data_IF_152967255195
#
_entry.id   IF_152967255195
#
_cell.length_a   1.000
_cell.length_b   1.000
_cell.length_c   1.000
_cell.angle_alpha   90.00
_cell.angle_beta   90.00
_cell.angle_gamma   90.00
#
_symmetry.space_group_name_H-M   'P 1'
#
loop_
_entity.id
_entity.type
_entity.pdbx_description
1 polymer ?
#
# COMPACT_ATOMS: atom_id res chain seq x y z
N UNK A 1 76.10 25.86 3.92
CA UNK A 1 75.54 24.67 3.55
C UNK A 1 74.79 24.22 4.79
N UNK A 2 73.82 23.60 4.88
CA UNK A 2 72.90 22.74 4.36
C UNK A 2 71.91 22.49 4.95
N UNK A 3 70.45 23.18 4.47
CA UNK A 3 69.46 22.89 4.72
C UNK A 3 68.32 22.15 3.91
N UNK A 4 68.58 20.59 3.56
CA UNK A 4 67.81 19.83 2.77
C UNK A 4 67.77 18.46 3.23
N UNK A 5 67.28 17.95 4.00
CA UNK A 5 66.86 16.67 4.62
C UNK A 5 65.51 16.72 5.43
N UNK A 6 64.50 17.32 5.63
CA UNK A 6 63.16 17.52 5.97
C UNK A 6 62.03 17.65 5.07
N UNK A 7 62.31 17.84 3.19
CA UNK A 7 61.20 17.42 2.84
C UNK A 7 61.35 15.84 2.16
N UNK A 8 62.38 15.46 2.30
CA UNK A 8 62.84 13.63 1.72
C UNK A 8 60.98 12.81 2.33
N UNK A 9 60.82 12.88 3.96
CA UNK A 9 59.69 11.67 3.86
C UNK A 9 58.36 11.81 3.18
N UNK A 10 58.16 13.08 3.00
CA UNK A 10 56.56 13.94 2.81
C UNK A 10 56.85 13.72 1.33
N UNK A 11 57.94 13.72 0.36
CA UNK A 11 58.07 12.78 -1.12
C UNK A 11 57.53 11.59 -0.91
N UNK A 12 58.23 11.03 -0.45
CA UNK A 12 57.91 9.09 -0.62
C UNK A 12 56.45 9.66 -0.09
N UNK A 13 55.79 10.14 1.13
CA UNK A 13 54.37 9.39 1.13
C UNK A 13 53.77 10.13 0.55
N UNK A 14 53.92 11.20 -0.42
CA UNK A 14 53.20 11.16 -1.81
C UNK A 14 53.22 10.29 -2.87
N UNK A 15 54.28 9.57 -2.98
CA UNK A 15 55.04 8.74 -4.15
C UNK A 15 54.15 7.24 -3.61
N UNK A 16 53.57 7.12 -2.52
CA UNK A 16 53.21 6.35 -1.93
C UNK A 16 51.75 5.85 -2.47
N UNK A 17 51.42 7.30 -1.95
CA UNK A 17 49.96 7.62 -1.89
C UNK A 17 49.44 7.07 -3.78
N UNK A 18 50.68 8.53 -4.47
CA UNK A 18 50.20 8.45 -6.15
C UNK A 18 50.27 6.66 -6.20
N UNK A 19 51.68 5.86 -5.86
CA UNK A 19 51.56 4.66 -6.14
C UNK A 19 50.18 3.42 -6.07
N UNK A 20 49.87 4.00 -4.59
CA UNK A 20 49.02 2.89 -4.05
C UNK A 20 47.40 3.79 -5.52
N UNK A 21 47.31 5.04 -5.44
CA UNK A 21 46.22 5.16 -6.55
C UNK A 21 46.37 4.84 -8.11
N UNK A 22 47.42 4.71 -8.22
CA UNK A 22 48.13 4.65 -9.71
C UNK A 22 48.34 2.59 -10.04
N UNK A 23 48.61 2.22 -9.08
CA UNK A 23 48.46 0.59 -9.03
C UNK A 23 47.10 -0.33 -8.86
N UNK A 24 45.98 0.74 -8.22
CA UNK A 24 44.37 0.59 -8.08
C UNK A 24 43.52 0.84 -9.03
N UNK A 25 44.60 1.28 -10.01
CA UNK A 25 43.63 1.72 -11.30
C UNK A 25 43.99 1.27 -12.40
N UNK A 26 45.54 0.26 -12.27
CA UNK A 26 46.33 -0.62 -13.31
C UNK A 26 45.85 -1.32 -13.36
N UNK A 27 45.15 -2.57 -12.49
CA UNK A 27 45.55 -4.18 -11.92
C UNK A 27 43.85 -4.55 -12.45
N UNK A 28 43.43 -4.96 -13.57
CA UNK A 28 42.43 -5.46 -14.17
C UNK A 28 42.93 -7.11 -14.40
N UNK A 29 42.43 -7.66 -13.01
CA UNK A 29 42.15 -9.60 -13.05
C UNK A 29 42.56 -10.04 -10.96
N UNK A 30 41.59 -9.24 -10.26
CA UNK A 30 41.81 -10.23 -8.99
C UNK A 30 41.13 -9.32 -8.20
N UNK A 31 39.67 -9.24 -7.88
CA UNK A 31 38.99 -8.15 -6.47
C UNK A 31 39.81 -8.74 -5.25
N UNK A 32 40.26 -7.38 -4.83
CA UNK A 32 41.13 -7.82 -3.78
C UNK A 32 40.19 -8.20 -2.65
N UNK A 33 40.53 -9.30 -1.85
CA UNK A 33 40.08 -10.10 -0.80
C UNK A 33 40.27 -9.27 0.66
N UNK A 34 39.53 -8.10 0.73
CA UNK A 34 39.21 -7.00 1.92
C UNK A 34 38.03 -7.01 2.18
N UNK A 35 37.23 -6.79 1.56
CA UNK A 35 35.73 -6.66 1.88
C UNK A 35 35.06 -8.31 1.34
N UNK A 36 34.91 -8.79 2.55
CA UNK A 36 34.24 -10.34 2.09
C UNK A 36 32.70 -9.71 1.45
N UNK A 37 32.80 -9.62 0.76
CA UNK A 37 31.22 -9.68 0.28
C UNK A 37 30.95 -11.21 -0.04
N UNK A 38 28.96 -11.22 0.69
CA UNK A 38 28.92 -12.05 0.35
C UNK A 38 28.91 -12.41 -0.60
N UNK A 39 29.29 -13.93 -1.14
CA UNK A 39 29.00 -15.14 -2.65
C UNK A 39 27.84 -15.07 -2.75
N UNK A 40 26.49 -14.82 -2.01
CA UNK A 40 25.21 -14.75 -2.05
C UNK A 40 24.93 -13.67 -2.98
N UNK A 41 24.93 -12.75 -2.45
CA UNK A 41 25.02 -10.72 -2.58
C UNK A 41 25.77 -10.71 -4.16
N UNK A 42 27.06 -10.93 -4.53
CA UNK A 42 27.33 -11.24 -5.45
C UNK A 42 27.19 -12.17 -6.44
N UNK A 43 26.28 -13.06 -6.54
CA UNK A 43 25.49 -13.90 -7.13
C UNK A 43 24.37 -12.87 -7.78
N UNK A 44 23.58 -12.35 -6.54
CA UNK A 44 22.33 -11.98 -7.22
C UNK A 44 23.10 -10.30 -8.06
N UNK A 45 23.18 -9.72 -7.23
CA UNK A 45 24.05 -8.46 -8.14
C UNK A 45 24.19 -8.83 -9.84
N UNK A 46 25.44 -9.92 -9.81
CA UNK A 46 25.76 -10.40 -11.31
C UNK A 46 24.74 -11.02 -12.31
N UNK A 47 23.76 -11.34 -11.79
CA UNK A 47 22.91 -11.66 -11.98
C UNK A 47 21.50 -10.49 -12.72
N UNK A 48 21.36 -9.40 -11.70
CA UNK A 48 20.49 -8.13 -12.03
C UNK A 48 21.31 -7.48 -13.47
N UNK A 49 22.40 -7.42 -12.91
CA UNK A 49 23.47 -7.07 -14.08
C UNK A 49 23.40 -6.87 -15.26
N UNK A 50 23.73 -8.66 -15.65
CA UNK A 50 23.81 -9.19 -16.70
C UNK A 50 22.07 -8.97 -17.07
N UNK A 51 20.94 -8.94 -16.68
CA UNK A 51 19.96 -9.12 -17.34
C UNK A 51 19.46 -7.63 -17.53
N UNK A 52 20.14 -6.59 -17.22
CA UNK A 52 19.87 -5.12 -17.48
C UNK A 52 21.19 -4.74 -18.86
N UNK A 53 22.09 -5.22 -18.32
CA UNK A 53 22.92 -4.42 -19.84
C UNK A 53 23.60 -5.45 -20.81
N UNK A 54 23.24 -7.36 -20.78
CA UNK A 54 23.36 -8.18 -21.80
C UNK A 54 22.16 -8.79 -22.22
N UNK A 55 20.97 -8.46 -22.26
CA UNK A 55 19.46 -8.81 -22.67
C UNK A 55 19.26 -7.78 -23.86
N UNK A 56 18.42 -8.48 -24.70
CA UNK A 56 18.46 -7.95 -25.96
C UNK A 56 17.27 -6.98 -25.95
N UNK A 57 16.48 -7.25 -25.02
CA UNK A 57 15.17 -6.37 -24.96
C UNK A 57 15.45 -5.77 -23.51
N UNK A 58 14.51 -4.70 -23.78
CA UNK A 58 14.46 -3.10 -22.45
C UNK A 58 13.84 -4.41 -21.26
N UNK A 59 14.25 -4.44 -20.46
CA UNK A 59 13.71 -5.03 -19.00
C UNK A 59 13.87 -4.30 -17.94
N UNK A 60 12.15 -4.60 -16.98
CA UNK A 60 12.21 -3.61 -15.94
C UNK A 60 12.58 -4.20 -14.84
N UNK A 61 13.79 -3.70 -14.09
CA UNK A 61 14.49 -4.82 -13.40
C UNK A 61 14.08 -4.58 -12.26
N UNK A 62 13.30 -3.46 -11.62
CA UNK A 62 12.29 -3.36 -10.44
C UNK A 62 11.29 -4.52 -10.11
N UNK A 63 10.21 -4.33 -11.03
CA UNK A 63 9.56 -6.02 -11.21
C UNK A 63 10.03 -7.32 -11.10
N UNK A 64 11.33 -7.45 -11.68
CA UNK A 64 11.83 -8.68 -11.53
C UNK A 64 12.34 -9.22 -10.38
N UNK A 65 12.87 -7.67 -9.39
CA UNK A 65 13.48 -8.08 -8.35
C UNK A 65 12.29 -8.11 -7.30
N UNK A 66 11.22 -7.28 -7.48
CA UNK A 66 9.73 -7.74 -6.45
C UNK A 66 9.06 -9.11 -6.52
N UNK A 67 9.15 -9.95 -8.03
CA UNK A 67 9.15 -11.18 -7.94
C UNK A 67 9.81 -11.95 -7.40
N UNK A 68 11.06 -11.61 -7.38
CA UNK A 68 12.14 -12.78 -7.28
C UNK A 68 12.01 -12.95 -5.04
N UNK A 69 11.78 -11.25 -4.73
CA UNK A 69 11.85 -11.53 -3.15
C UNK A 69 10.29 -12.34 -2.64
N UNK A 70 9.46 -11.76 -3.89
CA UNK A 70 8.01 -12.65 -2.89
C UNK A 70 8.43 -13.82 -3.53
N UNK A 71 9.16 -14.87 -4.19
CA UNK A 71 8.99 -16.04 -4.50
C UNK A 71 10.13 -16.70 -3.38
N UNK A 72 10.94 -15.91 -2.55
CA UNK A 72 11.78 -16.20 -1.66
C UNK A 72 11.48 -16.35 -0.48
N UNK A 73 10.33 -15.51 0.01
CA UNK A 73 9.71 -15.13 1.21
C UNK A 73 8.17 -16.67 1.06
N UNK A 74 7.59 -16.79 -0.16
CA UNK A 74 6.85 -17.67 0.03
C UNK A 74 7.76 -19.06 0.12
N UNK A 75 8.61 -19.54 -0.08
CA UNK A 75 9.44 -20.24 -0.03
C UNK A 75 9.82 -20.65 1.49
N UNK A 76 10.07 -19.70 2.39
CA UNK A 76 10.39 -19.53 3.54
C UNK A 76 8.91 -19.69 4.56
N UNK A 77 7.93 -19.11 4.55
CA UNK A 77 7.05 -19.35 4.82
C UNK A 77 5.60 -18.75 4.19
N UNK A 78 4.36 -19.68 3.80
CA UNK A 78 3.39 -18.80 3.34
C UNK A 78 2.95 -17.88 4.13
N UNK A 79 3.09 -17.50 5.22
CA UNK A 79 2.56 -15.72 5.98
C UNK A 79 3.59 -15.07 5.59
N UNK A 80 4.56 -14.87 5.05
CA UNK A 80 5.54 -14.00 5.13
C UNK A 80 5.56 -13.30 3.35
N UNK A 81 5.16 -12.42 3.69
CA UNK A 81 4.38 -11.22 2.24
C UNK A 81 5.61 -10.19 2.61
N UNK A 82 6.44 -9.92 0.94
CA UNK A 82 6.32 -8.73 0.35
C UNK A 82 5.43 -7.66 -0.20
N UNK A 83 5.70 -6.32 0.36
CA UNK A 83 4.84 -5.13 0.21
C UNK A 83 5.47 -4.47 -0.64
N UNK A 84 5.09 -4.34 -2.26
CA UNK A 84 5.82 -3.46 -2.70
C UNK A 84 5.81 -1.64 -2.38
N UNK A 85 6.68 -1.05 -2.44
CA UNK A 85 6.76 0.47 -2.35
C UNK A 85 5.25 1.21 -2.86
N UNK A 86 4.65 0.75 -3.96
CA UNK A 86 3.63 0.94 -4.79
C UNK A 86 2.12 0.60 -4.05
N UNK A 87 2.51 -0.58 -3.41
CA UNK A 87 1.09 -0.88 -2.41
C UNK A 87 1.11 -0.35 -0.76
N UNK A 88 2.11 -0.18 -0.59
CA UNK A 88 2.42 0.13 0.97
C UNK A 88 1.46 1.15 1.76
N UNK A 89 0.99 2.41 0.89
CA UNK A 89 0.21 3.30 1.36
C UNK A 89 -1.45 2.44 1.47
N UNK A 90 -1.68 1.86 0.06
CA UNK A 90 -2.60 1.37 0.61
C UNK A 90 -2.83 0.00 1.28
N UNK A 91 -1.80 -0.56 2.18
CA UNK A 91 -1.90 -1.56 2.51
C UNK A 91 -2.02 -0.77 4.20
N UNK A 92 -1.24 -0.09 4.46
CA UNK A 92 -1.46 1.15 5.40
C UNK A 92 -2.84 1.19 5.55
N UNK A 93 -3.18 2.34 4.86
CA UNK A 93 -4.39 2.66 4.92
C UNK A 93 -5.67 2.11 5.35
N UNK A 94 -5.76 0.20 4.92
CA UNK A 94 -6.22 -0.39 4.74
C UNK A 94 -6.43 -1.41 6.24
N UNK A 95 -4.77 -1.20 6.68
CA UNK A 95 -4.86 -1.62 8.45
C UNK A 95 -5.13 -0.55 9.12
N UNK A 96 -4.34 0.63 8.75
CA UNK A 96 -5.40 1.94 9.76
C UNK A 96 -6.55 2.06 9.92
N UNK A 97 -7.66 1.24 9.02
CA UNK A 97 -9.06 1.30 8.69
C UNK A 97 -9.86 2.80 8.28
N UNK A 98 -8.88 3.68 7.37
CA UNK A 98 -8.66 4.64 7.51
C UNK A 98 -8.03 5.35 6.31
N UNK A 99 -8.52 6.14 5.16
CA UNK A 99 -7.43 6.93 4.50
C UNK A 99 -8.00 8.64 4.15
N UNK A 100 -7.04 9.21 3.68
CA UNK A 100 -7.29 11.03 3.33
C UNK A 100 -7.58 10.52 1.75
N UNK A 101 -8.98 11.28 1.91
CA UNK A 101 -9.19 11.42 0.24
C UNK A 101 -10.72 12.70 0.50
N UNK A 102 -11.71 12.46 -0.94
CA UNK A 102 -12.84 13.12 -0.95
C UNK A 102 -14.04 12.06 -0.37
N UNK A 103 -14.12 10.87 -0.19
CA UNK A 103 -14.77 10.26 0.07
C UNK A 103 -16.39 9.75 -0.69
N UNK A 104 -15.66 9.39 -1.91
CA UNK A 104 -16.72 9.02 -3.30
C UNK A 104 -16.60 7.50 -3.70
N UNK A 105 -17.67 6.60 -3.78
CA UNK A 105 -17.51 5.82 -4.57
C UNK A 105 -17.51 5.81 -5.60
N UNK A 106 -16.86 5.21 -6.89
CA UNK A 106 -17.12 5.63 -8.42
C UNK A 106 -16.92 4.67 -9.30
N UNK A 107 -17.52 4.63 -10.05
CA UNK A 107 -17.63 3.49 -11.28
C UNK A 107 -16.53 4.17 -12.65
N UNK A 108 -16.16 3.64 -13.27
CA UNK A 108 -15.69 3.94 -14.74
C UNK A 108 -16.75 3.23 -15.66
N UNK A 109 -17.75 4.67 -16.50
CA UNK A 109 -18.08 4.52 -17.14
C UNK A 109 -18.58 4.92 -18.13
N UNK A 110 -18.09 4.22 -19.42
CA UNK A 110 -17.63 4.62 -20.94
C UNK A 110 -16.10 5.11 -20.43
N UNK A 111 -15.90 6.25 -20.70
CA UNK A 111 -14.76 6.99 -20.62
C UNK A 111 -15.14 8.58 -19.69
N UNK A 112 -15.77 8.14 -18.54
CA UNK A 112 -15.96 8.86 -17.17
C UNK A 112 -16.16 8.23 -15.89
N UNK A 113 -15.66 9.34 -14.96
CA UNK A 113 -15.42 8.25 -13.58
C UNK A 113 -17.18 9.02 -12.75
N UNK A 114 -18.00 7.98 -12.81
CA UNK A 114 -19.25 8.24 -12.42
C UNK A 114 -18.97 7.95 -10.84
N UNK A 115 -19.66 8.47 -10.03
CA UNK A 115 -20.16 8.67 -8.84
C UNK A 115 -21.30 7.65 -8.51
N UNK A 116 -21.16 6.94 -7.71
CA UNK A 116 -22.02 5.66 -7.17
C UNK A 116 -22.39 5.67 -6.00
N UNK A 117 -22.05 6.52 -4.96
CA UNK A 117 -21.95 6.44 -3.92
C UNK A 117 -20.93 7.81 -2.82
N UNK A 118 -21.64 8.42 -1.95
CA UNK A 118 -20.87 9.45 -1.28
C UNK A 118 -20.88 8.65 0.27
N UNK A 119 -19.79 8.56 0.69
CA UNK A 119 -19.51 7.98 2.29
C UNK A 119 -19.92 8.88 2.93
N UNK A 120 -20.97 8.19 3.89
CA UNK A 120 -22.00 9.25 4.78
C UNK A 120 -20.61 9.69 5.92
N UNK A 121 -20.46 11.72 5.94
CA UNK A 121 -20.33 12.02 6.93
C UNK A 121 -18.94 12.24 6.83
N UNK A 122 -18.49 11.71 5.23
CA UNK A 122 -17.33 12.23 4.55
C UNK A 122 -17.25 13.73 3.85
N UNK A 123 -15.80 13.93 3.50
CA UNK A 123 -15.88 15.56 2.87
C UNK A 123 -16.55 15.64 1.96
N UNK A 124 -16.95 14.51 0.78
CA UNK A 124 -17.86 14.95 -0.23
C UNK A 124 -19.25 15.04 -0.11
N UNK A 125 -19.86 14.08 0.92
CA UNK A 125 -21.26 14.54 1.24
C UNK A 125 -21.62 15.94 1.64
N UNK A 126 -20.40 16.52 3.06
CA UNK A 126 -20.29 17.66 3.20
C UNK A 126 -20.34 18.93 1.99
N UNK A 127 -19.37 18.07 1.33
CA UNK A 127 -19.72 19.14 -0.34
C UNK A 127 -20.38 19.50 -1.25
N UNK A 128 -21.36 18.19 -0.21
CA UNK A 128 -22.56 18.30 -1.90
C UNK A 128 -22.42 17.55 -3.05
N UNK A 129 -21.47 16.63 -3.35
CA UNK A 129 -21.43 15.50 -4.43
C UNK A 129 -22.47 14.68 -4.31
N UNK A 130 -22.96 14.56 -4.99
CA UNK A 130 -24.17 13.35 -5.20
C UNK A 130 -23.77 12.24 -6.51
N UNK A 131 -24.67 11.15 -5.84
CA UNK A 131 -24.94 9.98 -6.67
C UNK A 131 -25.21 10.21 -8.35
N UNK A 132 -24.74 9.75 -9.15
CA UNK A 132 -24.57 9.84 -11.00
C UNK A 132 -23.91 11.14 -11.24
N UNK A 133 -23.09 12.03 -10.28
CA UNK A 133 -22.43 13.16 -10.79
C UNK A 133 -21.53 12.45 -11.34
N UNK A 134 -20.45 12.74 -12.65
CA UNK A 134 -19.84 12.55 -13.45
C UNK A 134 -18.48 14.03 -13.25
N UNK A 135 -17.53 13.29 -12.68
CA UNK A 135 -16.17 13.79 -12.28
C UNK A 135 -15.14 13.78 -13.17
N UNK A 136 -14.97 15.19 -13.85
CA UNK A 136 -14.64 15.54 -14.79
C UNK A 136 -13.14 16.24 -14.64
N UNK A 137 -12.73 16.65 -13.35
CA UNK A 137 -11.90 17.12 -13.61
C UNK A 137 -11.50 17.02 -11.98
N UNK A 138 -10.10 16.54 -11.50
CA UNK A 138 -9.66 16.84 -10.17
C UNK A 138 -8.25 17.69 -9.76
N UNK A 139 -8.50 19.43 -9.25
CA UNK A 139 -7.48 19.90 -9.33
C UNK A 139 -6.69 20.41 -10.65
N UNK A 140 -5.79 19.64 -11.00
CA UNK A 140 -5.09 20.16 -12.54
C UNK A 140 -5.00 18.70 -13.36
N UNK A 141 -5.72 17.41 -13.09
CA UNK A 141 -5.84 16.32 -13.63
C UNK A 141 -7.32 16.20 -14.51
N UNK A 142 -7.09 15.74 -15.62
CA UNK A 142 -8.74 15.58 -16.13
C UNK A 142 -8.55 14.06 -16.62
N UNK A 143 -10.00 13.68 -15.60
CA UNK A 143 -10.61 12.52 -15.42
C UNK A 143 -11.24 11.76 -16.64
N UNK A 144 -11.37 12.49 -17.67
CA UNK A 144 -12.45 11.21 -18.99
C UNK A 144 -11.51 11.60 -19.94
N UNK A 145 -12.38 10.75 -20.96
CA UNK A 145 -11.73 10.45 -22.00
C UNK A 145 -10.18 9.80 -21.98
N UNK A 146 -9.57 10.43 -23.01
CA UNK A 146 -8.07 9.78 -23.42
C UNK A 146 -7.63 10.39 -22.63
N UNK A 147 -7.69 11.23 -21.92
CA UNK A 147 -6.69 12.07 -20.98
C UNK A 147 -6.19 11.02 -19.74
N UNK A 148 -7.48 10.22 -18.94
CA UNK A 148 -7.87 9.31 -17.87
C UNK A 148 -6.81 8.27 -18.46
N UNK A 149 -6.38 7.79 -19.53
CA UNK A 149 -5.96 6.79 -20.11
C UNK A 149 -3.99 7.22 -20.08
N UNK A 150 -3.98 8.21 -20.52
CA UNK A 150 -2.78 8.90 -20.72
C UNK A 150 -2.03 9.13 -19.52
N UNK A 151 -3.05 9.07 -18.43
CA UNK A 151 -2.18 9.71 -16.74
C UNK A 151 -2.47 8.38 -16.39
N UNK A 152 -2.75 7.52 -16.55
CA UNK A 152 -3.04 6.08 -15.97
C UNK A 152 -1.46 4.97 -16.49
N UNK A 153 -1.06 5.68 -17.34
CA UNK A 153 0.62 5.48 -18.25
C UNK A 153 -0.20 3.74 -18.70
N UNK A 154 -1.44 3.77 -19.29
CA UNK A 154 -1.70 2.59 -20.37
C UNK A 154 -0.81 1.82 -21.65
N UNK A 155 -0.55 0.78 -22.23
CA UNK A 155 -0.31 0.38 -23.28
C UNK A 155 -1.56 0.40 -23.91
N UNK A 156 -1.31 0.27 -25.40
CA UNK A 156 -2.83 0.27 -26.43
C UNK A 156 -3.51 -1.31 -26.12
N UNK A 157 -2.34 -2.08 -25.83
CA UNK A 157 -3.14 -3.63 -25.48
C UNK A 157 -3.55 -3.91 -23.73
N UNK A 158 -3.56 -2.60 -23.57
CA UNK A 158 -3.94 -2.79 -21.76
C UNK A 158 -5.47 -2.38 -21.53
N UNK A 159 -5.78 -1.67 -22.93
CA UNK A 159 -7.24 -1.31 -22.63
C UNK A 159 -7.87 -2.11 -22.85
N UNK A 160 -9.17 -1.94 -22.40
CA UNK A 160 -10.09 -2.78 -22.11
C UNK A 160 -10.21 -4.25 -21.71
N UNK A 161 -8.77 -4.39 -20.70
CA UNK A 161 -8.07 -5.88 -20.05
C UNK A 161 -8.34 -4.92 -18.59
N UNK A 162 -8.58 -5.94 -17.96
CA UNK A 162 -8.95 -6.10 -16.19
C UNK A 162 -7.35 -5.21 -15.25
N UNK A 163 -6.02 -5.46 -16.16
CA UNK A 163 -4.89 -4.56 -15.64
C UNK A 163 -5.00 -3.04 -16.22
N UNK A 164 -5.74 -2.39 -16.95
CA UNK A 164 -6.18 -1.39 -17.90
C UNK A 164 -7.24 -0.97 -16.75
N UNK A 165 -8.03 -1.59 -16.82
CA UNK A 165 -9.56 -1.04 -15.71
C UNK A 165 -8.91 -0.95 -14.14
N UNK A 166 -7.86 -1.45 -13.74
CA UNK A 166 -7.27 -1.14 -12.38
C UNK A 166 -6.52 -0.06 -12.70
N UNK A 167 -5.61 0.26 -13.42
CA UNK A 167 -4.74 1.42 -13.70
C UNK A 167 -5.43 2.48 -13.52
N UNK A 168 -6.31 2.63 -14.56
CA UNK A 168 -7.29 3.59 -14.48
C UNK A 168 -7.89 3.96 -12.79
N UNK A 169 -8.04 3.47 -12.28
CA UNK A 169 -8.94 3.48 -10.79
C UNK A 169 -7.86 3.68 -10.12
N UNK A 170 -6.52 3.28 -9.90
CA UNK A 170 -5.38 4.06 -9.42
C UNK A 170 -5.06 5.13 -9.51
N UNK A 171 -5.11 5.71 -11.32
CA UNK A 171 -4.73 6.97 -11.64
C UNK A 171 -5.82 7.90 -11.08
N UNK A 172 -7.57 7.70 -11.05
CA UNK A 172 -8.33 8.48 -10.58
C UNK A 172 -8.59 8.24 -8.68
N UNK A 173 -8.09 7.27 -8.15
CA UNK A 173 -7.58 7.17 -6.34
C UNK A 173 -6.69 8.26 -6.11
N UNK A 174 -5.30 8.65 -7.23
CA UNK A 174 -4.00 9.23 -7.02
C UNK A 174 -4.42 10.67 -7.17
N UNK A 175 -5.64 11.28 -7.72
CA UNK A 175 -6.09 12.64 -8.00
C UNK A 175 -7.24 13.37 -7.09
N UNK A 176 -7.55 11.75 -6.15
CA UNK A 176 -8.91 12.21 -5.35
C UNK A 176 -8.62 12.32 -4.10
N UNK A 177 -7.29 11.34 -3.58
CA UNK A 177 -6.25 11.28 -2.70
C UNK A 177 -5.43 12.12 -2.48
N UNK A 178 -5.03 12.66 -1.50
CA UNK A 178 -3.82 13.95 -1.09
C UNK A 178 -3.63 14.07 0.15
N UNK A 179 -2.65 14.86 0.44
CA UNK A 179 -2.52 15.59 2.09
C UNK A 179 -3.63 16.08 3.13
N UNK A 180 -4.04 15.54 4.01
CA UNK A 180 -5.02 16.22 4.83
C UNK A 180 -5.10 17.73 4.58
N UNK A 181 -6.11 17.91 4.50
CA UNK A 181 -6.52 19.30 4.70
C UNK A 181 -6.06 20.25 3.67
N UNK A 182 -5.77 19.63 2.72
CA UNK A 182 -5.82 19.95 1.23
C UNK A 182 -6.71 20.26 0.58
N UNK A 183 -7.62 21.43 0.21
CA UNK A 183 -8.78 20.90 -0.88
C UNK A 183 -7.90 20.96 -2.45
N UNK A 184 -8.87 20.49 -3.07
CA UNK A 184 -9.23 20.00 -4.55
C UNK A 184 -10.90 20.58 -5.14
N UNK A 185 -9.87 21.43 -5.97
CA UNK A 185 -11.26 21.81 -6.83
C UNK A 185 -11.91 20.91 -7.75
N UNK A 186 -13.40 20.40 -7.42
CA UNK A 186 -13.98 18.85 -8.08
C UNK A 186 -14.83 19.61 -9.43
N UNK A 187 -14.64 19.31 -10.39
CA UNK A 187 -15.73 19.75 -11.21
C UNK A 187 -16.64 18.48 -11.89
N UNK A 188 -17.99 18.45 -11.59
CA UNK A 188 -18.79 17.71 -11.78
C UNK A 188 -19.69 18.03 -12.87
N UNK A 189 -19.73 17.34 -13.90
CA UNK A 189 -20.91 17.16 -14.44
C UNK A 189 -22.39 16.30 -13.71
N UNK A 190 -23.45 17.11 -13.84
CA UNK A 190 -25.13 16.59 -13.04
C UNK A 190 -25.92 17.11 -14.06
N UNK A 191 -26.53 15.94 -13.96
CA UNK A 191 -27.53 15.72 -15.44
C UNK A 191 -28.64 16.34 -14.64
N UNK A 192 -29.41 16.39 -13.32
CA UNK A 192 -30.58 16.90 -12.86
C UNK A 192 -30.09 18.16 -13.22
N UNK A 193 -29.48 18.73 -13.17
CA UNK A 193 -29.59 20.85 -13.37
C UNK A 193 -28.87 20.82 -14.83
N UNK A 194 -28.05 19.92 -15.83
CA UNK A 194 -27.38 19.79 -16.96
C UNK A 194 -26.51 20.89 -17.07
N UNK A 195 -25.76 20.82 -15.45
CA UNK A 195 -23.94 21.95 -15.58
C UNK A 195 -23.41 20.85 -15.57
N UNK A 196 -22.09 21.97 -15.34
CA UNK A 196 -20.75 21.40 -14.77
C UNK A 196 -20.72 22.45 -13.38
N UNK A 197 -20.36 21.41 -12.26
CA UNK A 197 -20.33 22.17 -10.77
C UNK A 197 -18.98 22.57 -10.72
N UNK A 198 -18.51 23.71 -10.12
CA UNK A 198 -17.23 23.59 -9.21
C UNK A 198 -17.79 23.77 -7.77
N UNK A 199 -16.92 22.34 -7.28
CA UNK A 199 -16.95 22.15 -5.57
C UNK A 199 -15.68 21.72 -5.01
N UNK A 200 -15.23 22.45 -4.52
CA UNK A 200 -14.03 22.68 -3.63
C UNK A 200 -14.27 21.77 -2.43
N UNK A 201 -13.43 20.65 -2.56
CA UNK A 201 -13.42 19.47 -1.42
C UNK A 201 -12.45 19.33 -0.97
N UNK A 202 -12.39 20.14 0.59
CA UNK A 202 -11.11 20.08 1.66
C UNK A 202 -11.01 18.21 1.83
N UNK A 203 -9.82 17.73 2.04
CA UNK A 203 -9.40 16.54 2.05
C UNK A 203 -9.40 16.07 3.31
N UNK A 204 -10.09 15.11 3.62
CA UNK A 204 -10.52 14.58 5.00
C UNK A 204 -9.79 13.24 5.32
N UNK A 205 -10.15 12.76 6.53
CA UNK A 205 -10.25 11.19 6.41
C UNK A 205 -11.84 10.51 6.14
N UNK A 206 -11.63 9.41 5.72
CA UNK A 206 -12.59 8.61 5.35
C UNK A 206 -12.63 7.52 5.87
N UNK A 207 -13.31 7.18 6.36
CA UNK A 207 -13.71 5.51 7.08
C UNK A 207 -13.15 4.57 6.37
N UNK A 208 -12.21 3.60 6.27
CA UNK A 208 -12.60 2.15 5.32
C UNK A 208 -13.13 1.09 6.62
N UNK A 209 -14.41 0.54 6.53
CA UNK A 209 -14.72 -0.20 7.31
C UNK A 209 -14.06 -1.97 7.23
N UNK A 210 -14.18 -2.33 8.22
CA UNK A 210 -13.24 -3.49 8.52
C UNK A 210 -14.39 -4.53 8.58
N UNK A 211 -15.39 -4.15 9.67
CA UNK A 211 -16.66 -5.28 9.44
C UNK A 211 -17.43 -4.78 8.94
N UNK A 212 -17.91 -5.59 7.73
CA UNK A 212 -18.50 -5.38 6.50
C UNK A 212 -20.22 -5.50 6.75
N UNK A 213 -20.83 -6.49 7.74
CA UNK A 213 -21.76 -6.43 7.97
C UNK A 213 -22.04 -7.07 9.00
N UNK A 214 -23.28 -7.14 10.01
CA UNK A 214 -23.91 -7.41 11.21
C UNK A 214 -25.31 -7.40 10.82
N UNK A 215 -26.36 -8.69 11.43
CA UNK A 215 -27.61 -8.41 11.41
C UNK A 215 -28.02 -9.53 11.81
N UNK A 216 -29.60 -9.55 12.26
CA UNK A 216 -29.90 -10.82 12.81
C UNK A 216 -30.48 -12.23 11.80
N UNK A 217 -29.56 -13.58 11.52
CA UNK A 217 -30.05 -14.33 11.06
C UNK A 217 -31.60 -14.68 11.28
N UNK A 218 -32.30 -14.91 12.14
CA UNK A 218 -33.34 -15.32 13.21
C UNK A 218 -33.48 -14.51 14.57
N UNK A 219 -34.49 -14.78 15.29
CA UNK A 219 -35.01 -14.17 16.75
C UNK A 219 -33.88 -14.64 17.76
N UNK A 220 -32.91 -15.22 17.40
CA UNK A 220 -32.04 -15.58 18.39
C UNK A 220 -30.46 -15.74 17.83
N UNK A 221 -30.41 -15.90 16.98
CA UNK A 221 -29.11 -16.03 16.07
C UNK A 221 -28.51 -14.85 15.13
N UNK A 222 -27.98 -14.08 15.78
CA UNK A 222 -26.71 -13.13 14.96
C UNK A 222 -25.85 -13.42 14.23
N UNK A 223 -24.92 -12.52 13.44
CA UNK A 223 -24.10 -12.82 12.16
C UNK A 223 -23.34 -11.67 12.35
N UNK A 224 -21.96 -12.01 12.46
CA UNK A 224 -20.89 -10.60 12.39
C UNK A 224 -19.75 -11.48 11.38
N UNK A 225 -19.63 -10.23 10.17
CA UNK A 225 -18.55 -10.59 9.27
C UNK A 225 -17.60 -9.64 9.33
N UNK A 226 -16.02 -9.79 9.84
CA UNK A 226 -15.27 -9.57 9.83
C UNK A 226 -14.09 -9.49 8.53
N UNK A 227 -14.04 -8.29 7.73
CA UNK A 227 -12.75 -8.50 6.99
C UNK A 227 -11.63 -8.88 6.89
N UNK A 228 -10.75 -8.21 8.18
CA UNK A 228 -9.42 -7.91 8.47
C UNK A 228 -9.55 -7.82 9.75
N UNK A 229 -8.41 -7.58 11.00
CA UNK A 229 -8.22 -7.23 11.75
C UNK A 229 -7.60 -5.93 12.08
N UNK A 230 -8.21 -4.55 11.36
CA UNK A 230 -7.95 -3.24 11.18
C UNK A 230 -7.80 -1.93 12.44
N UNK A 231 -6.91 -1.28 12.97
CA UNK A 231 -7.26 -0.63 14.06
C UNK A 231 -8.45 0.15 14.65
N UNK A 232 -9.80 -0.17 13.37
CA UNK A 232 -10.92 0.13 13.62
C UNK A 232 -11.84 -1.07 13.68
N UNK A 233 -11.05 -2.44 13.77
CA UNK A 233 -11.87 -3.56 13.96
C UNK A 233 -12.72 -3.88 15.49
N UNK A 234 -12.23 -3.77 16.33
CA UNK A 234 -12.68 -3.72 17.48
C UNK A 234 -14.00 -2.98 18.46
N UNK A 235 -13.98 -1.41 17.42
CA UNK A 235 -14.56 -0.69 17.94
C UNK A 235 -16.09 -1.18 17.04
N UNK A 236 -15.94 -1.05 15.63
CA UNK A 236 -17.25 -1.58 14.72
C UNK A 236 -17.52 -3.04 15.34
N UNK A 237 -16.42 -3.95 15.47
CA UNK A 237 -17.53 -5.10 16.05
C UNK A 237 -17.89 -4.58 17.56
N UNK A 238 -17.69 -3.84 18.29
CA UNK A 238 -17.87 -3.76 19.24
C UNK A 238 -19.40 -3.05 19.46
N UNK A 239 -19.86 -2.36 18.47
CA UNK A 239 -20.93 -1.49 18.31
C UNK A 239 -22.21 -2.72 17.12
N UNK A 240 -21.04 -3.62 16.75
CA UNK A 240 -22.76 -4.27 15.94
C UNK A 240 -22.77 -5.68 16.80
N UNK A 241 -22.05 -5.89 17.96
CA UNK A 241 -22.30 -6.91 18.99
C UNK A 241 -23.36 -6.65 20.21
N UNK A 242 -23.05 -5.24 20.60
CA UNK A 242 -24.11 -4.33 21.24
C UNK A 242 -25.11 -4.26 20.64
N UNK A 243 -25.51 -4.15 19.22
CA UNK A 243 -26.45 -3.39 18.76
C UNK A 243 -27.54 -4.99 18.72
N UNK A 244 -26.41 -6.16 18.62
CA UNK A 244 -27.19 -7.82 18.16
C UNK A 244 -27.85 -8.33 19.72
N UNK A 245 -27.13 -8.03 20.29
CA UNK A 245 -27.58 -7.78 21.63
C UNK A 245 -29.10 -7.81 22.17
N UNK A 246 -28.72 -6.20 22.38
CA UNK A 246 -30.35 -5.50 21.75
C UNK A 246 -31.25 -6.19 21.34
N UNK A 247 -31.06 -6.60 20.25
CA UNK A 247 -32.11 -7.29 19.42
C UNK A 247 -32.63 -8.25 19.57
N UNK A 248 -32.21 -9.20 20.79
CA UNK A 248 -32.44 -10.66 21.58
C UNK A 248 -31.40 -11.91 21.14
N UNK A 249 -30.20 -10.69 20.41
CA UNK A 249 -29.43 -12.52 20.02
C UNK A 249 -28.49 -12.28 21.33
N UNK A 250 -28.78 -14.40 21.27
CA UNK A 250 -28.42 -15.22 22.09
C UNK A 250 -27.76 -16.48 21.74
N UNK A 251 -27.01 -16.21 20.14
CA UNK A 251 -26.07 -17.20 19.55
C UNK A 251 -25.30 -15.93 18.85
N UNK A 252 -24.10 -16.03 17.73
CA UNK A 252 -24.14 -15.59 17.15
C UNK A 252 -22.66 -16.67 16.20
N UNK A 253 -23.20 -15.91 15.04
CA UNK A 253 -21.67 -16.79 13.77
C UNK A 253 -20.99 -15.75 13.49
N UNK A 254 -19.67 -15.87 13.98
CA UNK A 254 -18.52 -14.78 13.58
C UNK A 254 -17.77 -15.20 11.78
N UNK A 255 -18.23 -14.86 11.38
CA UNK A 255 -17.34 -14.86 9.73
C UNK A 255 -16.34 -14.40 9.45
N UNK A 256 -15.36 -15.07 9.66
CA UNK A 256 -14.06 -14.49 9.36
C UNK A 256 -13.33 -15.31 7.86
N UNK A 257 -14.16 -15.67 7.10
CA UNK A 257 -13.76 -16.21 5.73
C UNK A 257 -13.48 -15.22 5.00
N UNK A 258 -12.15 -15.72 4.20
CA UNK A 258 -11.71 -14.66 3.27
C UNK A 258 -10.75 -13.46 4.34
N UNK A 259 -10.87 -13.34 5.42
CA UNK A 259 -10.08 -12.69 6.22
C UNK A 259 -8.48 -13.08 6.47
N UNK A 260 -7.23 -12.30 5.98
CA UNK A 260 -6.18 -12.78 5.95
C UNK A 260 -5.13 -12.36 7.66
N UNK A 261 -5.79 -11.56 8.67
CA UNK A 261 -5.48 -11.49 9.54
C UNK A 261 -5.21 -9.88 9.63
N UNK A 262 -4.41 -9.07 10.29
CA UNK A 262 -4.34 -8.03 11.06
C UNK A 262 -3.54 -7.71 12.06
N UNK A 263 -3.56 -6.87 12.54
CA UNK A 263 -3.36 -6.09 14.13
C UNK A 263 -3.87 -7.66 15.67
N UNK A 264 -2.41 -8.55 15.74
CA UNK A 264 -3.31 -9.17 16.86
C UNK A 264 -3.28 -8.97 18.17
N UNK A 265 -3.25 -7.49 18.84
CA UNK A 265 -3.86 -6.99 19.73
C UNK A 265 -5.30 -6.72 19.78
N UNK A 266 -6.15 -6.25 18.08
CA UNK A 266 -7.15 -6.43 17.92
C UNK A 266 -8.10 -7.44 18.08
N UNK A 267 -7.11 -8.66 17.49
CA UNK A 267 -8.21 -10.28 17.28
C UNK A 267 -8.12 -10.56 19.30
N UNK A 268 -7.21 -10.30 19.67
CA UNK A 268 -7.38 -10.30 20.86
C UNK A 268 -8.27 -9.87 21.77
N UNK A 269 -8.52 -8.59 21.42
CA UNK A 269 -9.55 -7.96 22.12
C UNK A 269 -11.25 -8.34 21.65
N UNK A 270 -11.35 -8.87 20.37
CA UNK A 270 -12.30 -9.68 19.84
C UNK A 270 -12.69 -10.98 20.75
N UNK A 271 -11.78 -12.02 20.41
CA UNK A 271 -11.80 -13.63 21.30
C UNK A 271 -11.82 -12.97 22.72
N UNK A 272 -11.00 -11.85 23.33
CA UNK A 272 -11.71 -11.43 25.19
C UNK A 272 -12.98 -11.84 25.48
N UNK A 273 -13.87 -11.45 24.31
CA UNK A 273 -15.15 -10.89 24.46
C UNK A 273 -15.93 -12.20 24.80
N UNK A 274 -15.67 -13.32 24.33
CA UNK A 274 -16.14 -14.64 24.61
C UNK A 274 -15.23 -15.38 25.45
N UNK A 275 -14.40 -15.05 26.07
CA UNK A 275 -13.60 -16.37 26.96
C UNK A 275 -13.89 -15.60 28.45
N UNK A 276 -13.82 -16.56 29.07
CA UNK A 276 -13.84 -16.26 30.92
C UNK A 276 -12.66 -15.83 31.39
N UNK A 277 -12.30 -15.02 32.43
CA UNK A 277 -11.20 -14.44 32.91
C UNK A 277 -9.81 -15.39 33.53
N UNK A 278 -8.45 -15.01 32.96
CA UNK A 278 -7.28 -15.84 32.64
C UNK A 278 -7.42 -16.96 31.78
N UNK A 279 -7.97 -17.06 31.03
CA UNK A 279 -7.75 -17.99 29.64
C UNK A 279 -6.36 -17.24 29.22
N UNK A 280 -5.87 -18.45 28.82
CA UNK A 280 -4.89 -18.12 27.79
C UNK A 280 -5.31 -18.02 26.43
N UNK A 281 -5.60 -16.86 25.48
CA UNK A 281 -5.64 -16.72 24.69
C UNK A 281 -4.60 -17.35 23.45
N UNK A 282 -3.32 -16.61 23.45
CA UNK A 282 -2.03 -16.56 22.68
C UNK A 282 -1.08 -16.69 23.39
N UNK A 283 0.19 -17.47 23.17
CA UNK A 283 1.16 -17.39 23.81
C UNK A 283 2.56 -16.95 21.99
N UNK A 284 3.24 -16.02 22.15
CA UNK A 284 4.09 -16.27 21.15
C UNK A 284 5.96 -16.55 21.81
N UNK A 285 6.60 -17.59 20.90
CA UNK A 285 7.82 -17.99 20.82
C UNK A 285 8.81 -17.46 19.94
N UNK A 286 10.01 -16.25 20.80
CA UNK A 286 10.61 -16.61 19.76
C UNK A 286 11.83 -17.60 19.41
N UNK A 287 12.82 -16.94 18.14
CA UNK A 287 13.81 -17.95 17.47
C UNK A 287 14.64 -18.40 18.71
N UNK A 288 15.05 -18.10 20.13
CA UNK A 288 15.81 -17.99 21.03
C UNK A 288 15.27 -19.21 21.80
N UNK A 289 13.60 -19.31 21.36
CA UNK A 289 12.88 -20.05 22.22
C UNK A 289 12.10 -19.22 23.55
N UNK A 290 12.22 -18.35 24.04
CA UNK A 290 11.42 -16.84 24.63
C UNK A 290 10.07 -17.35 24.22
N UNK A 291 9.40 -18.06 25.44
CA UNK A 291 8.11 -17.39 25.40
C UNK A 291 7.30 -16.29 26.26
N UNK A 292 6.52 -15.23 25.72
CA UNK A 292 5.83 -14.51 26.10
C UNK A 292 4.71 -14.72 25.74
#
# INVERSE_FOLDING_TARGET
MTKRKASMPIFIGFAIVIGIFIGSTFNYKNQSVLFSSNTNEAKIKRLINYIQYDYVDKVNTDSLLDDAITNMLVKLDPHSVYIPKEELKRVTESMEGKFVGIGVSFLMHEDSVVVTGVIKGGPSEKAGIQEGDRIIIAGKDTLFGKSIIAKANLDEKEIGTILGSRKISDAVMKSLKGEPETTVNIFVYRRSVDEILQIPIARGEVSIKSVSSYYMINETLGYINIDRFARTTYDEFKIGLDELISKGMTSLVLDLRGNPGGFMDIANSIIDEFLEDGKLIVFTKNKNGDVD
#
